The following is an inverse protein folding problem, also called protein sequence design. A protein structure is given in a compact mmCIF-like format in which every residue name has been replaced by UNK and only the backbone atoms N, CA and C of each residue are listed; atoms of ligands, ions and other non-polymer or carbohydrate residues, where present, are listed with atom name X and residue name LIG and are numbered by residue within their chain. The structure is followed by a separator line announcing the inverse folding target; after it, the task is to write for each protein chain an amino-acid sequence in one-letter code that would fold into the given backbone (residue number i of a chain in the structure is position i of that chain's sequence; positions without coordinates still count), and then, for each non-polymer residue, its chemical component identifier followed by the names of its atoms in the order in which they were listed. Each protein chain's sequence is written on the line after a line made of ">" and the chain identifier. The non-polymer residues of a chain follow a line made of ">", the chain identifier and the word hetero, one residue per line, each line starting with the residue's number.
data_IF_400518672250
#
_entry.id   IF_400518672250
#
_cell.length_a   1.000
_cell.length_b   1.000
_cell.length_c   1.000
_cell.angle_alpha   90.00
_cell.angle_beta   90.00
_cell.angle_gamma   90.00
#
_symmetry.space_group_name_H-M   'P 1'
#
loop_
_entity.id
_entity.type
_entity.pdbx_description
1 polymer ?
#
# COMPACT_ATOMS: atom_id res chain seq x y z
N UNK A 1 -26.79 -3.86 9.14
CA UNK A 1 -25.56 -3.61 9.33
C UNK A 1 -24.78 -2.18 8.74
N UNK A 2 -24.19 -1.64 10.08
CA UNK A 2 -23.59 -0.53 9.87
C UNK A 2 -22.11 -0.49 10.18
N UNK A 3 -20.96 -0.25 9.21
CA UNK A 3 -19.68 0.26 8.75
C UNK A 3 -19.01 0.30 11.08
N UNK A 4 -18.13 0.56 11.08
CA UNK A 4 -17.18 0.96 12.00
C UNK A 4 -15.87 1.61 11.98
N UNK A 5 -16.16 2.99 11.08
CA UNK A 5 -15.04 3.73 10.67
C UNK A 5 -14.07 3.56 11.54
N UNK A 6 -14.19 3.86 13.15
CA UNK A 6 -13.13 4.51 14.29
C UNK A 6 -12.28 3.16 14.39
N UNK A 7 -12.70 1.84 14.10
CA UNK A 7 -12.04 0.46 14.49
C UNK A 7 -10.97 0.42 13.37
N UNK A 8 -12.10 0.51 11.71
CA UNK A 8 -10.95 -0.23 11.04
C UNK A 8 -9.94 0.87 10.47
N UNK A 9 -9.92 2.87 10.52
CA UNK A 9 -8.80 3.57 10.82
C UNK A 9 -7.66 3.14 11.76
N UNK A 10 -8.17 2.65 12.98
CA UNK A 10 -7.21 2.62 13.63
C UNK A 10 -6.33 1.13 13.45
N UNK A 11 -7.39 0.17 12.96
CA UNK A 11 -6.43 -0.81 12.36
C UNK A 11 -5.51 -0.44 11.36
N UNK A 12 -6.00 0.33 10.41
CA UNK A 12 -5.03 0.54 9.59
C UNK A 12 -4.18 1.88 9.94
N UNK A 13 -4.13 1.96 11.11
CA UNK A 13 -3.03 2.77 11.35
C UNK A 13 -2.11 2.51 12.14
N UNK A 14 -2.08 1.10 12.24
CA UNK A 14 -1.32 0.82 13.16
C UNK A 14 -0.73 -0.70 12.29
N UNK A 15 -1.11 -0.51 10.80
CA UNK A 15 -0.11 -1.54 9.93
C UNK A 15 0.19 -1.19 9.11
N UNK A 16 1.49 -0.22 9.08
CA UNK A 16 2.47 0.47 8.07
C UNK A 16 2.87 -0.84 6.93
N UNK A 17 3.49 -1.82 7.67
CA UNK A 17 4.12 -2.85 7.13
C UNK A 17 3.61 -3.57 5.64
N UNK A 18 2.07 -3.45 5.61
CA UNK A 18 1.43 -3.39 4.42
C UNK A 18 1.96 -2.39 2.72
N UNK A 19 2.78 -1.04 3.13
CA UNK A 19 3.12 -0.20 2.64
C UNK A 19 4.93 -1.10 1.90
N UNK A 20 5.16 -2.23 2.13
CA UNK A 20 6.33 -2.46 1.71
C UNK A 20 6.39 -3.41 0.64
N UNK A 21 5.13 -3.65 -0.27
CA UNK A 21 5.31 -4.11 -1.30
C UNK A 21 5.34 -2.71 -2.23
N UNK A 22 4.81 -1.90 -1.86
CA UNK A 22 4.78 -0.75 -3.08
C UNK A 22 6.20 -0.01 -3.21
N UNK A 23 7.08 0.09 -2.29
CA UNK A 23 8.04 0.41 -1.81
C UNK A 23 9.36 -0.66 -2.32
N UNK A 24 8.77 -1.89 -2.27
CA UNK A 24 9.55 -3.00 -3.16
C UNK A 24 9.27 -2.82 -4.52
N UNK A 25 8.57 -2.70 -5.13
CA UNK A 25 7.99 -2.43 -6.12
C UNK A 25 8.54 -1.07 -6.71
N UNK A 26 8.60 -0.48 -6.15
CA UNK A 26 9.79 1.19 -7.01
C UNK A 26 11.15 0.73 -6.64
N UNK A 27 11.66 0.39 -5.93
CA UNK A 27 12.79 -0.24 -5.60
C UNK A 27 13.29 -0.98 -6.96
N UNK A 28 12.64 -2.43 -7.51
CA UNK A 28 12.54 -3.03 -8.75
C UNK A 28 12.77 -1.83 -9.87
N UNK A 29 12.02 -0.55 -9.76
CA UNK A 29 11.58 0.02 -10.73
C UNK A 29 12.72 0.54 -10.91
N UNK A 30 13.75 1.41 -9.94
CA UNK A 30 14.85 2.24 -9.70
C UNK A 30 16.39 1.19 -9.69
N UNK A 31 15.93 -0.14 -9.98
CA UNK A 31 17.22 -0.86 -10.16
C UNK A 31 18.53 -1.10 -8.86
N UNK A 32 17.29 -0.65 -7.57
CA UNK A 32 18.05 -0.84 -6.37
C UNK A 32 18.13 -1.94 -5.83
N UNK A 33 19.70 -2.43 -5.13
CA UNK A 33 19.84 -4.24 -5.32
C UNK A 33 19.15 -4.23 -4.00
N UNK A 34 18.67 -5.54 -4.14
CA UNK A 34 17.80 -6.25 -2.76
C UNK A 34 17.38 -6.07 -2.56
N UNK A 35 16.11 -5.28 -3.14
CA UNK A 35 15.09 -4.31 -2.34
C UNK A 35 13.70 -5.41 -1.19
N UNK A 36 13.93 -6.90 -1.64
CA UNK A 36 13.54 -7.70 -0.49
C UNK A 36 14.44 -7.48 0.79
N UNK A 37 15.41 -8.50 0.61
CA UNK A 37 16.50 -8.17 1.87
C UNK A 37 16.33 -6.24 2.81
N UNK A 38 16.83 -5.72 1.97
CA UNK A 38 16.32 -4.12 2.73
C UNK A 38 14.94 -3.81 3.39
N UNK A 39 14.32 -4.14 2.71
CA UNK A 39 12.84 -4.11 3.42
C UNK A 39 12.75 -4.87 4.58
N UNK A 40 13.23 -6.30 4.28
CA UNK A 40 13.12 -6.85 5.84
C UNK A 40 14.08 -6.77 6.75
N UNK A 41 15.02 -5.76 6.85
CA UNK A 41 15.83 -5.23 7.58
C UNK A 41 14.90 -4.77 8.60
N UNK A 42 14.08 -3.61 7.66
CA UNK A 42 13.06 -3.07 8.37
C UNK A 42 12.08 -3.10 9.30
N UNK A 43 11.43 -4.69 8.95
CA UNK A 43 11.10 -5.43 9.06
C UNK A 43 11.20 -6.37 10.76
N UNK A 44 12.41 -6.19 10.49
CA UNK A 44 13.01 -7.46 11.18
C UNK A 44 12.89 -7.43 12.75
N UNK A 45 12.15 -8.15 13.43
CA UNK A 45 12.36 -7.95 15.27
C UNK A 45 11.47 -6.40 15.85
N UNK A 46 10.87 -5.50 14.68
CA UNK A 46 10.33 -4.40 15.30
C UNK A 46 9.03 -4.26 14.59
N UNK A 47 7.80 -3.27 15.02
CA UNK A 47 6.72 -2.95 14.33
C UNK A 47 7.10 -1.92 13.43
N UNK A 48 6.82 -2.12 12.75
CA UNK A 48 7.20 -1.05 11.23
C UNK A 48 6.13 0.33 11.57
N UNK A 49 6.28 1.44 11.67
CA UNK A 49 5.55 2.50 12.04
C UNK A 49 5.98 3.42 10.91
N UNK A 50 5.41 4.60 11.29
CA UNK A 50 5.31 5.79 10.41
C UNK A 50 6.74 6.69 10.03
N UNK A 51 6.95 6.50 11.11
CA UNK A 51 8.61 7.25 11.76
C UNK A 51 9.68 6.70 10.95
N UNK A 52 9.83 4.79 10.95
CA UNK A 52 10.58 3.80 10.45
C UNK A 52 10.35 3.80 8.69
N UNK A 53 9.22 3.97 8.46
CA UNK A 53 9.22 3.47 7.12
C UNK A 53 9.71 4.88 6.53
N UNK A 54 9.12 6.58 7.16
CA UNK A 54 9.54 7.57 6.12
C UNK A 54 11.18 7.69 6.37
N UNK A 55 11.82 7.35 7.27
CA UNK A 55 13.42 7.45 7.63
C UNK A 55 13.84 6.40 5.99
N UNK A 56 13.39 5.03 6.16
CA UNK A 56 13.90 4.06 4.96
C UNK A 56 13.32 4.91 4.01
N UNK A 57 11.91 5.51 3.29
CA UNK A 57 11.88 5.94 2.25
C UNK A 57 13.07 6.94 1.42
N UNK A 58 13.17 7.86 3.04
CA UNK A 58 14.56 8.98 2.50
C UNK A 58 15.69 8.82 2.54
N UNK A 59 16.05 7.45 2.49
CA UNK A 59 17.00 6.81 2.31
C UNK A 59 17.75 5.98 1.24
N UNK A 60 16.76 6.25 0.10
CA UNK A 60 16.63 5.14 -1.15
C UNK A 60 17.14 6.20 -2.10
N UNK A 61 18.14 5.98 -3.02
CA UNK A 61 18.78 6.68 -3.94
C UNK A 61 17.74 6.59 -5.33
N UNK A 62 16.16 7.60 -5.17
CA UNK A 62 15.75 7.22 -6.12
C UNK A 62 15.10 9.04 -6.06
N UNK A 63 14.48 9.35 -7.42
CA UNK A 63 14.46 10.98 -7.92
C UNK A 63 13.00 10.98 -6.93
N UNK A 64 13.45 12.67 -6.47
CA UNK A 64 12.91 13.16 -5.48
C UNK A 64 11.03 13.14 -5.58
N UNK A 65 10.59 13.25 -6.65
CA UNK A 65 9.74 13.09 -7.22
C UNK A 65 8.65 11.91 -6.77
N UNK A 66 9.58 10.96 -6.51
CA UNK A 66 9.19 9.06 -6.71
C UNK A 66 9.14 9.27 -5.46
N UNK A 67 10.14 9.94 -4.40
CA UNK A 67 10.00 9.84 -2.71
C UNK A 67 9.14 10.99 -2.39
N UNK A 68 8.88 11.80 -3.02
CA UNK A 68 7.78 12.75 -2.52
C UNK A 68 6.56 11.90 -2.50
N UNK A 69 6.25 10.81 -3.61
CA UNK A 69 5.28 10.00 -4.26
C UNK A 69 4.62 8.88 -2.29
N UNK A 70 5.86 8.16 -2.32
CA UNK A 70 6.12 7.03 -1.52
C UNK A 70 5.63 7.26 -0.27
N UNK A 71 6.61 8.61 0.15
CA UNK A 71 6.09 9.33 1.63
C UNK A 71 4.77 9.89 1.68
N UNK A 72 3.79 10.30 0.78
CA UNK A 72 2.48 10.67 0.93
C UNK A 72 1.83 9.28 0.88
N UNK A 73 2.13 8.07 0.65
CA UNK A 73 1.31 6.52 0.94
C UNK A 73 1.10 6.49 2.63
N UNK A 74 0.29 6.20 3.06
CA UNK A 74 -0.65 5.66 4.17
C UNK A 74 -1.44 4.35 3.46
N UNK A 75 -1.70 3.51 5.21
CA UNK A 75 -2.24 2.28 4.92
C UNK A 75 -3.89 2.52 4.52
N UNK A 76 -4.36 4.06 4.98
CA UNK A 76 -5.68 3.91 4.33
C UNK A 76 -5.48 4.45 2.74
N UNK A 77 -4.62 5.14 2.25
CA UNK A 77 -5.04 5.59 0.80
C UNK A 77 -4.13 4.51 0.01
N UNK A 78 -3.50 3.55 0.40
CA UNK A 78 -3.00 2.38 -0.65
C UNK A 78 -4.46 0.93 -0.99
N UNK A 79 -5.50 1.78 -1.22
CA UNK A 79 -6.61 0.86 -1.70
C UNK A 79 -6.26 0.59 -3.17
N UNK A 80 -5.29 1.04 -4.15
CA UNK A 80 -5.68 0.69 -5.22
C UNK A 80 -7.06 0.85 -5.81
N UNK A 81 -7.34 0.64 -7.27
CA UNK A 81 -8.38 1.08 -7.54
C UNK A 81 -9.59 0.46 -6.48
N UNK A 82 -9.93 -0.04 -5.83
CA UNK A 82 -10.38 -0.58 -4.98
C UNK A 82 -12.13 0.38 -5.32
N UNK A 83 -11.62 1.37 -4.82
CA UNK A 83 -13.03 2.41 -4.90
C UNK A 83 -13.74 2.37 -5.76
N UNK A 84 -13.02 2.76 -7.18
CA UNK A 84 -13.94 2.56 -8.30
C UNK A 84 -13.96 1.44 -8.59
N UNK A 85 -13.91 -0.20 -8.88
CA UNK A 85 -14.28 -0.93 -8.98
C UNK A 85 -15.41 -1.43 -8.59
N UNK A 86 -15.38 -1.07 -6.95
CA UNK A 86 -16.68 -1.01 -6.27
C UNK A 86 -17.85 -0.18 -6.47
N UNK A 87 -17.53 1.26 -6.96
CA UNK A 87 -18.39 1.62 -7.85
C UNK A 87 -18.75 1.32 -9.23
N UNK A 88 -18.42 0.67 -9.88
CA UNK A 88 -18.22 0.38 -11.17
C UNK A 88 -18.63 -1.44 -11.00
N UNK A 89 -19.20 -2.02 -9.91
CA UNK A 89 -19.33 -3.38 -10.26
C UNK A 89 -20.57 -3.91 -11.24
N UNK A 90 -20.69 -2.87 -11.16
CA UNK A 90 -22.32 -3.28 -12.03
C UNK A 90 -21.66 -3.29 -13.54
N UNK A 91 -20.85 -2.61 -14.29
CA UNK A 91 -20.29 -2.67 -15.38
C UNK A 91 -19.88 -3.82 -16.07
N UNK A 92 -19.01 -4.47 -14.71
CA UNK A 92 -18.12 -5.66 -15.09
C UNK A 92 -18.72 -6.77 -14.42
N UNK A 93 -20.24 -6.76 -13.84
CA UNK A 93 -21.16 -8.05 -13.62
C UNK A 93 -22.25 -7.59 -13.65
N UNK A 94 -22.41 -9.17 -14.08
CA UNK A 94 -24.48 -9.38 -14.62
C UNK A 94 -24.40 -10.46 -13.40
N UNK A 95 -25.25 -9.48 -12.35
CA UNK A 95 -26.12 -10.08 -11.73
C UNK A 95 -27.03 -10.91 -11.28
N UNK A 96 -27.66 -10.73 -12.86
CA UNK A 96 -29.09 -11.29 -13.19
C UNK A 96 -28.67 -12.96 -13.65
N UNK A 97 -27.04 -13.06 -14.38
CA UNK A 97 -26.74 -14.47 -14.69
C UNK A 97 -26.08 -14.94 -14.05
N UNK A 98 -25.19 -14.40 -12.75
CA UNK A 98 -24.68 -15.50 -11.80
C UNK A 98 -23.44 -15.09 -12.12
N UNK A 99 -22.67 -13.87 -12.07
CA UNK A 99 -21.16 -13.40 -12.11
C UNK A 99 -20.47 -14.06 -13.40
N UNK A 100 -21.09 -13.62 -14.51
CA UNK A 100 -20.24 -13.67 -15.90
C UNK A 100 -19.55 -12.08 -15.94
N UNK A 101 -17.90 -12.81 -15.47
CA UNK A 101 -17.41 -11.34 -16.10
C UNK A 101 -17.47 -11.09 -17.71
N UNK A 102 -18.22 -9.93 -18.27
CA UNK A 102 -17.58 -9.43 -19.76
C UNK A 102 -16.13 -9.47 -20.24
#
# INVERSE_FOLDING_TARGET
>A
MKVNESHLAKDLEQTWEVLAEPIQTVMRIYGIPEPYEKLKELTRGQAVTKDNMQQFINGLDIPEEVRSKLSKLTPHSYTGPAEDLARDIMKWVDLESGFQIK
#
